data_IF_408054719300
#
_entry.id   IF_408054719300
#
_cell.length_a   1.000
_cell.length_b   1.000
_cell.length_c   1.000
_cell.angle_alpha   90.00
_cell.angle_beta   90.00
_cell.angle_gamma   90.00
#
_symmetry.space_group_name_H-M   'P 1'
#
loop_
_entity.id
_entity.type
_entity.pdbx_description
1 polymer ?
#
# COMPACT_ATOMS: atom_id res chain seq x y z
N UNK A 1 -5.61 6.36 -1.79
CA UNK A 1 -4.69 5.54 -0.90
C UNK A 1 -3.38 5.94 -1.38
N UNK A 2 -3.14 5.82 -2.90
CA UNK A 2 -1.92 6.59 -3.39
C UNK A 2 -0.92 7.94 -3.06
N UNK A 3 -1.45 8.65 -2.70
CA UNK A 3 -0.97 9.97 -2.36
C UNK A 3 -0.66 9.76 -0.83
N UNK A 4 -1.76 9.20 0.48
CA UNK A 4 -1.55 9.17 1.53
C UNK A 4 -0.02 8.07 1.54
N UNK A 5 -0.04 6.94 0.31
CA UNK A 5 1.35 6.26 0.73
C UNK A 5 2.59 7.35 0.32
N UNK A 6 2.19 7.99 -0.93
CA UNK A 6 3.53 9.16 -1.02
C UNK A 6 3.68 10.27 0.07
N UNK A 7 3.31 10.62 0.75
CA UNK A 7 3.43 11.48 1.34
C UNK A 7 4.00 11.11 2.94
N UNK A 8 3.32 9.70 3.22
CA UNK A 8 4.20 9.14 4.10
C UNK A 8 5.31 8.58 4.17
N UNK A 9 5.84 8.30 3.11
CA UNK A 9 6.97 7.43 2.64
C UNK A 9 7.81 8.85 2.53
N UNK A 10 7.50 9.70 2.31
CA UNK A 10 8.41 11.00 2.19
C UNK A 10 8.81 11.97 3.74
N UNK A 11 7.91 11.76 4.26
CA UNK A 11 7.50 11.95 5.82
C UNK A 11 8.81 10.94 6.53
N UNK A 12 8.54 9.97 6.67
CA UNK A 12 9.56 8.82 7.23
C UNK A 12 10.77 8.93 6.62
N UNK A 13 10.94 9.22 5.38
CA UNK A 13 12.47 9.17 4.69
C UNK A 13 13.06 10.63 4.91
N UNK A 14 12.48 11.89 5.08
CA UNK A 14 12.85 13.10 5.50
C UNK A 14 12.95 12.91 7.00
N UNK A 15 12.25 11.97 8.50
CA UNK A 15 12.63 11.94 9.80
C UNK A 15 14.09 11.05 9.65
N UNK A 16 14.46 10.33 9.13
CA UNK A 16 15.16 8.98 8.47
C UNK A 16 16.19 9.59 8.62
N UNK A 17 16.22 10.74 7.31
CA UNK A 17 18.20 10.86 6.83
C UNK A 17 18.11 12.66 7.48
N UNK A 18 17.49 13.29 7.65
CA UNK A 18 17.90 14.62 7.95
C UNK A 18 18.16 15.31 6.85
N UNK A 19 18.12 14.64 5.28
CA UNK A 19 18.52 15.31 4.89
C UNK A 19 17.48 16.11 3.55
N UNK A 20 17.49 17.22 2.82
CA UNK A 20 16.90 17.48 1.31
C UNK A 20 16.63 16.22 0.19
N UNK A 21 17.62 15.44 0.04
CA UNK A 21 17.84 14.42 -0.93
C UNK A 21 16.70 13.67 -0.34
N UNK A 22 15.67 14.03 0.76
CA UNK A 22 14.66 13.13 0.94
C UNK A 22 13.08 13.29 0.49
N UNK A 23 13.33 14.44 -0.57
CA UNK A 23 12.72 15.27 -1.12
C UNK A 23 12.04 14.53 -2.68
N UNK A 24 13.16 13.98 -3.27
CA UNK A 24 13.21 13.31 -4.38
C UNK A 24 12.19 11.72 -4.28
N UNK A 25 12.13 11.42 -2.47
CA UNK A 25 10.91 10.27 -2.39
C UNK A 25 9.75 10.02 -2.98
N UNK A 26 9.00 11.44 -3.00
CA UNK A 26 8.25 11.75 -3.39
C UNK A 26 7.68 11.27 -4.86
N UNK A 27 9.01 12.09 -5.48
CA UNK A 27 8.48 11.52 -7.54
C UNK A 27 9.09 10.16 -7.75
N UNK A 28 9.87 9.63 -6.75
CA UNK A 28 10.10 8.37 -6.81
C UNK A 28 9.27 7.39 -6.49
N UNK A 29 8.56 7.59 -5.86
CA UNK A 29 7.26 6.83 -4.53
C UNK A 29 6.23 7.13 -6.02
N UNK A 30 5.99 8.39 -6.22
CA UNK A 30 4.76 8.37 -7.14
C UNK A 30 4.86 7.54 -8.50
N UNK A 31 6.05 7.49 -9.16
CA UNK A 31 6.52 6.76 -10.48
C UNK A 31 6.30 4.75 -9.85
N UNK A 32 6.93 4.62 -8.91
CA UNK A 32 6.41 3.22 -8.50
C UNK A 32 5.21 2.79 -8.35
N UNK A 33 4.50 3.39 -7.50
CA UNK A 33 2.71 3.22 -7.76
C UNK A 33 2.00 3.54 -8.61
N UNK A 34 2.57 4.54 -9.71
CA UNK A 34 1.62 4.75 -10.75
C UNK A 34 2.14 3.41 -11.95
N UNK A 35 3.34 3.16 -12.04
CA UNK A 35 3.36 1.50 -12.71
C UNK A 35 2.75 0.52 -12.45
N UNK A 36 2.94 0.33 -10.80
CA UNK A 36 2.02 -0.93 -10.36
C UNK A 36 0.58 -0.58 -10.11
N UNK A 37 -0.15 0.65 -10.21
CA UNK A 37 -1.36 0.93 -10.83
C UNK A 37 -1.81 0.81 -12.26
N UNK A 38 -0.49 0.58 -13.11
CA UNK A 38 -0.92 0.94 -14.09
C UNK A 38 -0.78 -0.65 -14.92
N UNK A 39 -0.01 -1.89 -14.51
CA UNK A 39 -0.47 -3.51 -14.43
C UNK A 39 -1.84 -3.80 -13.89
N UNK A 40 -2.07 -3.43 -12.14
CA UNK A 40 -3.09 -3.35 -11.66
C UNK A 40 -4.05 -2.24 -11.19
N UNK A 41 -4.74 -2.04 -11.71
CA UNK A 41 -5.38 -0.97 -10.93
C UNK A 41 -6.48 -0.76 -9.75
N UNK A 42 -6.09 -2.45 -9.01
CA UNK A 42 -7.10 -2.79 -7.80
C UNK A 42 -5.48 -3.06 -6.41
N UNK A 43 -4.33 -3.10 -7.30
CA UNK A 43 -3.37 -3.07 -6.23
C UNK A 43 -3.14 -3.03 -4.81
N UNK A 44 -3.32 -1.55 -4.57
CA UNK A 44 -3.62 -0.78 -3.92
C UNK A 44 -4.90 -1.25 -2.37
N UNK A 45 -5.89 -1.52 -3.23
CA UNK A 45 -6.59 -2.82 -2.62
C UNK A 45 -6.54 -3.36 -1.98
N UNK A 46 -5.61 -4.37 -2.82
CA UNK A 46 -5.15 -6.04 -2.48
C UNK A 46 -4.20 -5.87 -1.81
N UNK A 47 -2.91 -4.86 -1.55
CA UNK A 47 -2.33 -4.58 -0.58
C UNK A 47 -2.74 -3.90 0.94
N UNK A 48 -3.90 -3.08 0.93
CA UNK A 48 -4.30 -2.51 1.80
C UNK A 48 -5.36 -3.98 3.04
N UNK A 49 -5.65 -4.91 2.04
CA UNK A 49 -6.63 -6.35 2.36
C UNK A 49 -5.44 -6.73 2.89
N UNK A 50 -4.58 -7.14 2.44
CA UNK A 50 -2.93 -8.08 2.89
C UNK A 50 -2.08 -7.75 4.08
N UNK A 51 -2.47 -6.59 4.23
CA UNK A 51 -1.68 -5.78 5.57
C UNK A 51 -2.65 -5.56 6.60
N UNK A 52 -3.81 -5.71 6.78
CA UNK A 52 -5.04 -5.67 7.28
C UNK A 52 -4.53 -7.15 8.20
N UNK A 53 -3.91 -7.28 9.63
CA UNK A 53 -3.93 -8.29 10.02
C UNK A 53 -5.55 -8.85 10.60
N UNK A 54 -6.51 -8.74 9.85
CA UNK A 54 -7.98 -9.15 10.09
C UNK A 54 -7.79 -10.76 10.63
N UNK A 55 -8.45 -11.36 11.64
CA UNK A 55 -8.15 -12.97 11.54
C UNK A 55 -9.53 -13.43 10.60
N UNK A 56 -8.98 -14.08 9.99
CA UNK A 56 -9.73 -14.97 9.16
C UNK A 56 -11.11 -15.26 9.49
N UNK A 57 -12.16 -14.70 9.29
CA UNK A 57 -13.69 -15.40 9.55
C UNK A 57 -13.86 -16.47 8.24
N UNK A 58 -13.89 -17.79 9.35
CA UNK A 58 -14.20 -19.28 8.56
C UNK A 58 -15.68 -19.06 8.19
N UNK A 59 -15.77 -18.55 6.71
CA UNK A 59 -17.41 -18.37 5.92
C UNK A 59 -17.57 -18.96 4.38
N UNK A 60 -16.63 -19.61 4.38
CA UNK A 60 -16.50 -20.63 3.19
C UNK A 60 -17.31 -21.61 2.94
N UNK A 61 -18.45 -21.96 3.47
CA UNK A 61 -19.51 -22.62 3.51
C UNK A 61 -20.79 -21.76 2.83
N UNK A 62 -20.65 -20.73 2.75
CA UNK A 62 -21.71 -19.25 2.71
C UNK A 62 -21.33 -18.73 1.38
N UNK A 63 -20.04 -18.38 1.02
CA UNK A 63 -19.72 -17.33 0.78
C UNK A 63 -19.14 -17.93 -1.29
N UNK A 64 -18.44 -19.42 -0.58
CA UNK A 64 -17.34 -19.78 -1.64
C UNK A 64 -15.80 -20.00 -1.39
N UNK A 65 -15.65 -18.94 -0.45
CA UNK A 65 -14.28 -18.29 -0.16
C UNK A 65 -14.04 -17.64 1.66
N UNK A 66 -13.28 -17.69 1.83
CA UNK A 66 -13.15 -17.06 3.43
C UNK A 66 -12.58 -15.99 3.20
N UNK A 67 -13.08 -15.08 4.20
CA UNK A 67 -12.41 -13.43 4.68
C UNK A 67 -11.00 -13.25 4.23
N UNK A 68 -11.03 -12.34 3.62
CA UNK A 68 -9.38 -12.34 2.91
C UNK A 68 -8.69 -11.48 4.46
N UNK A 69 -8.02 -12.76 4.69
CA UNK A 69 -6.76 -13.14 5.55
C UNK A 69 -5.91 -13.89 5.79
N UNK A 70 -5.03 -13.59 5.33
CA UNK A 70 -3.65 -15.26 5.34
C UNK A 70 -3.70 -15.70 6.92
#
# INVERSE_FOLDING_TARGET
MAIVVTIGMTIIGWLTTNSVWALLIAPTVYLVLFTLCTWDSRILDVLQVITRMTPKTPNKAFWGSNSYGL
#
